data_IF_726408505357
#
_entry.id   IF_726408505357
#
_cell.length_a   1.000
_cell.length_b   1.000
_cell.length_c   1.000
_cell.angle_alpha   90.00
_cell.angle_beta   90.00
_cell.angle_gamma   90.00
#
_symmetry.space_group_name_H-M   'P 1'
#
loop_
_entity.id
_entity.type
_entity.pdbx_description
1 polymer ?
#
# COMPACT_ATOMS: atom_id res chain seq x y z
N UNK A 1 25.70 -15.02 -4.15
CA UNK A 1 25.74 -15.77 -2.95
C UNK A 1 24.12 -15.51 -2.00
N UNK A 2 23.52 -15.26 -2.61
CA UNK A 2 21.57 -15.02 -2.25
C UNK A 2 20.96 -16.59 -2.68
N UNK A 3 21.07 -17.59 -2.84
CA UNK A 3 20.76 -18.85 -3.24
C UNK A 3 19.82 -19.23 -1.66
N UNK A 4 18.65 -19.06 -1.56
CA UNK A 4 17.68 -19.39 -0.67
C UNK A 4 17.20 -17.99 0.58
N UNK A 5 17.78 -16.90 0.01
CA UNK A 5 17.01 -15.81 0.88
C UNK A 5 16.01 -15.48 -0.30
N UNK A 6 14.65 -15.50 0.73
CA UNK A 6 13.83 -14.51 0.83
C UNK A 6 13.46 -13.20 0.98
N UNK A 7 12.76 -12.14 0.06
CA UNK A 7 12.86 -11.05 0.25
C UNK A 7 11.45 -10.60 0.30
N UNK A 8 11.04 -9.52 1.49
CA UNK A 8 9.78 -8.24 1.78
C UNK A 8 9.63 -7.99 0.49
N UNK A 9 8.29 -8.09 -0.24
CA UNK A 9 7.94 -7.42 -0.56
C UNK A 9 6.59 -6.23 -0.60
N UNK A 10 7.14 -4.81 -1.01
CA UNK A 10 6.39 -4.18 -1.72
C UNK A 10 5.39 -3.77 -2.63
N UNK A 11 3.97 -3.88 -2.85
CA UNK A 11 3.14 -3.45 -4.16
C UNK A 11 2.66 -2.09 -3.74
N UNK A 12 2.95 -1.14 -4.39
CA UNK A 12 2.15 0.21 -4.89
C UNK A 12 1.59 0.54 -5.96
N UNK A 13 0.38 0.75 -5.44
CA UNK A 13 -0.59 1.11 -6.29
C UNK A 13 -0.60 3.30 -6.31
N UNK A 14 -0.07 3.61 -7.69
CA UNK A 14 0.06 4.76 -8.52
C UNK A 14 -1.21 5.62 -7.71
N UNK A 15 -1.38 6.79 -8.55
CA UNK A 15 -2.20 7.88 -8.57
C UNK A 15 -2.84 7.71 -9.87
N UNK A 16 -4.27 8.82 -9.71
CA UNK A 16 -4.85 8.76 -11.36
C UNK A 16 -4.21 9.18 -12.44
N UNK A 17 -3.00 10.60 -12.22
CA UNK A 17 -1.93 10.51 -13.02
C UNK A 17 -0.90 9.86 -13.98
N UNK A 18 -1.08 8.30 -13.61
CA UNK A 18 0.23 7.65 -14.20
C UNK A 18 -0.94 6.32 -14.65
N UNK A 19 -1.96 6.66 -14.65
CA UNK A 19 -2.46 5.60 -15.61
C UNK A 19 -2.25 5.59 -16.76
N UNK A 20 -2.74 4.21 -17.86
CA UNK A 20 -1.98 4.17 -18.88
C UNK A 20 -1.42 3.23 -19.36
N UNK A 21 -0.20 3.45 -20.43
CA UNK A 21 0.36 2.33 -21.32
C UNK A 21 1.44 2.56 -21.23
N UNK A 22 2.33 4.06 -20.72
CA UNK A 22 3.53 4.50 -20.23
C UNK A 22 4.38 4.58 -18.81
N UNK A 23 4.71 2.92 -18.65
CA UNK A 23 5.33 2.79 -17.69
C UNK A 23 6.60 3.96 -17.17
N UNK A 24 7.16 4.78 -17.69
CA UNK A 24 7.89 5.81 -17.00
C UNK A 24 6.89 7.39 -16.81
N UNK A 25 5.79 6.96 -16.42
CA UNK A 25 4.89 7.46 -15.80
C UNK A 25 4.56 7.06 -14.28
N UNK A 26 4.88 5.66 -14.08
CA UNK A 26 4.64 5.01 -12.74
C UNK A 26 5.58 5.52 -11.49
N UNK A 27 6.78 5.93 -12.70
CA UNK A 27 7.97 6.48 -11.72
C UNK A 27 8.51 7.63 -11.25
N UNK A 28 7.38 8.40 -11.75
CA UNK A 28 7.53 9.82 -11.44
C UNK A 28 7.40 10.07 -9.51
N UNK A 29 6.67 9.29 -8.75
CA UNK A 29 6.24 9.00 -7.85
C UNK A 29 6.16 8.56 -6.72
N UNK A 30 5.96 7.95 -5.54
CA UNK A 30 6.27 6.46 -4.84
C UNK A 30 7.00 5.85 -4.54
N UNK A 31 7.13 4.53 -4.43
CA UNK A 31 8.24 3.58 -4.50
C UNK A 31 9.33 3.48 -5.42
N UNK A 32 8.28 3.66 -7.03
CA UNK A 32 9.25 3.59 -7.88
C UNK A 32 10.93 4.75 -7.67
N UNK A 33 10.21 5.94 -7.63
CA UNK A 33 11.02 6.98 -7.44
C UNK A 33 11.94 6.58 -6.37
N UNK A 34 11.41 6.47 -5.08
CA UNK A 34 12.66 5.83 -4.19
C UNK A 34 13.51 4.66 -4.90
N UNK A 35 13.12 3.60 -4.97
CA UNK A 35 14.15 2.84 -5.74
C UNK A 35 15.09 2.98 -6.71
N UNK A 36 14.37 3.77 -7.69
CA UNK A 36 15.45 4.80 -8.36
C UNK A 36 16.46 5.52 -8.15
N UNK A 37 16.72 5.78 -6.44
CA UNK A 37 17.56 6.70 -5.58
C UNK A 37 18.03 5.47 -4.87
N UNK A 38 17.82 4.28 -4.51
CA UNK A 38 18.70 3.74 -3.56
C UNK A 38 18.43 2.40 -4.08
N UNK A 39 19.30 2.03 -4.72
CA UNK A 39 20.09 0.41 -5.09
C UNK A 39 20.29 -0.45 -4.24
N UNK A 40 20.56 -0.38 -2.79
CA UNK A 40 20.27 -1.05 -1.91
C UNK A 40 18.33 -1.32 -1.12
N UNK A 41 17.79 -1.10 -1.88
CA UNK A 41 16.24 -0.95 -1.06
C UNK A 41 16.03 -2.44 -0.90
N UNK A 42 15.49 -2.69 0.73
CA UNK A 42 15.48 -4.07 1.22
C UNK A 42 14.54 -5.12 0.60
N UNK A 43 13.63 -4.47 -0.42
CA UNK A 43 12.46 -5.01 -0.94
C UNK A 43 12.48 -5.59 -2.24
N UNK A 44 11.66 -6.50 -2.46
CA UNK A 44 10.77 -6.82 -4.15
C UNK A 44 9.81 -5.18 -4.05
N UNK A 45 10.34 -4.49 -4.98
CA UNK A 45 8.92 -3.07 -5.36
C UNK A 45 8.48 -4.11 -6.40
N UNK A 46 6.78 -3.61 -6.42
CA UNK A 46 5.85 -4.08 -7.49
C UNK A 46 4.98 -2.94 -7.50
N UNK A 47 5.15 -2.18 -8.94
CA UNK A 47 4.29 -1.07 -9.14
C UNK A 47 3.85 -1.52 -10.58
N UNK A 48 2.67 -1.83 -10.60
CA UNK A 48 2.10 -2.45 -11.87
C UNK A 48 0.84 -0.75 -12.91
N UNK A 49 0.85 -1.10 -13.37
CA UNK A 49 0.19 0.64 -13.96
C UNK A 49 -1.28 -0.01 -14.16
N UNK A 50 -2.11 1.40 -13.67
CA UNK A 50 -3.44 1.05 -14.09
C UNK A 50 -3.63 1.38 -15.38
N UNK A 51 -4.66 0.92 -15.95
CA UNK A 51 -5.26 1.03 -17.37
C UNK A 51 -5.90 2.33 -17.53
N UNK A 52 -5.79 2.97 -18.40
CA UNK A 52 -6.59 4.36 -18.04
C UNK A 52 -8.06 4.43 -18.08
N UNK A 53 -8.76 3.59 -18.57
CA UNK A 53 -10.68 3.59 -18.43
C UNK A 53 -10.68 2.80 -17.42
N UNK A 54 -9.55 2.36 -16.02
CA UNK A 54 -10.55 2.02 -15.17
C UNK A 54 -9.48 2.47 -13.75
N UNK A 55 -9.54 2.06 -12.58
CA UNK A 55 -9.82 2.62 -10.83
C UNK A 55 -8.92 1.05 -10.43
N UNK A 56 -8.19 1.45 -9.81
CA UNK A 56 -8.13 0.14 -8.53
C UNK A 56 -8.77 -0.60 -7.99
N UNK A 57 -9.94 -0.09 -7.28
CA UNK A 57 -11.07 -1.25 -6.74
C UNK A 57 -11.61 -1.80 -7.91
N UNK A 58 -11.57 -1.50 -9.27
CA UNK A 58 -11.94 -2.25 -10.22
C UNK A 58 -11.08 -3.46 -10.59
N UNK A 59 -9.93 -3.39 -10.33
CA UNK A 59 -8.61 -4.00 -10.53
C UNK A 59 -7.89 -5.23 -9.64
N UNK A 60 -9.25 -5.05 -8.40
CA UNK A 60 -8.62 -5.76 -6.83
C UNK A 60 -8.49 -7.38 -7.33
N UNK A 61 -9.26 -8.33 -8.15
CA UNK A 61 -9.02 -9.39 -8.94
C UNK A 61 -7.78 -9.50 -9.27
N UNK A 62 -7.32 -8.74 -10.40
CA UNK A 62 -5.79 -8.31 -11.54
C UNK A 62 -4.66 -8.46 -10.19
N UNK A 63 -5.15 -7.89 -9.67
CA UNK A 63 -4.00 -7.01 -8.50
C UNK A 63 -3.55 -8.62 -7.51
N UNK A 64 -4.67 -8.98 -7.26
CA UNK A 64 -4.16 -10.33 -6.17
C UNK A 64 -3.58 -11.35 -7.50
N UNK A 65 -4.00 -11.69 -8.86
CA UNK A 65 -3.53 -12.24 -9.90
C UNK A 65 -2.06 -12.54 -9.75
N UNK A 66 -1.98 -11.12 -10.15
CA UNK A 66 -0.63 -10.52 -9.93
C UNK A 66 0.61 -10.63 -8.55
N UNK A 67 -0.35 -10.62 -7.60
CA UNK A 67 0.85 -11.28 -6.65
C UNK A 67 1.09 -12.59 -5.87
N UNK A 68 0.16 -13.38 -6.53
CA UNK A 68 -0.02 -14.56 -6.86
C UNK A 68 0.96 -15.64 -7.55
N UNK A 69 1.05 -14.41 -8.87
CA UNK A 69 2.48 -15.34 -9.85
C UNK A 69 4.13 -14.69 -9.44
N UNK A 70 4.03 -13.08 -8.43
CA UNK A 70 4.94 -12.70 -8.13
C UNK A 70 5.50 -13.44 -7.12
N UNK A 71 4.86 -14.14 -6.32
CA UNK A 71 5.04 -15.04 -4.83
C UNK A 71 5.74 -16.28 -5.60
N UNK A 72 4.42 -16.87 -6.65
CA UNK A 72 5.46 -17.99 -7.52
C UNK A 72 6.79 -18.29 -8.02
N UNK A 73 7.58 -16.97 -8.96
CA UNK A 73 8.10 -16.88 -9.65
C UNK A 73 9.21 -16.22 -9.18
N UNK A 74 9.04 -15.33 -8.05
CA UNK A 74 10.28 -14.48 -7.20
C UNK A 74 10.57 -15.21 -5.78
N UNK A 75 11.83 -14.87 -5.32
CA UNK A 75 12.40 -15.17 -3.97
C UNK A 75 11.54 -14.27 -3.01
N UNK A 76 10.21 -14.27 -2.95
CA UNK A 76 9.90 -13.33 -1.84
C UNK A 76 9.16 -14.19 -0.45
N UNK A 77 9.37 -13.63 0.73
CA UNK A 77 9.16 -14.22 1.40
C UNK A 77 7.28 -13.55 1.59
N UNK A 78 6.24 -14.61 2.07
CA UNK A 78 5.09 -14.29 1.60
C UNK A 78 4.04 -14.13 2.72
N UNK A 79 5.25 -14.25 3.76
CA UNK A 79 4.66 -13.55 4.96
C UNK A 79 4.79 -11.92 5.56
N UNK A 80 5.72 -11.66 4.60
CA UNK A 80 6.33 -10.18 4.42
C UNK A 80 6.12 -9.21 3.04
N UNK A 81 4.81 -9.36 3.07
CA UNK A 81 3.94 -8.91 1.62
C UNK A 81 2.97 -7.48 2.56
N UNK A 82 3.76 -6.57 2.13
CA UNK A 82 3.46 -5.09 2.24
C UNK A 82 2.43 -4.34 1.00
N UNK A 83 1.48 -3.24 1.63
CA UNK A 83 0.78 -2.86 0.26
C UNK A 83 0.25 -1.19 0.75
N UNK A 84 0.90 -0.49 0.03
CA UNK A 84 0.50 1.03 -0.33
C UNK A 84 -0.17 1.60 -1.83
N UNK A 85 -0.47 2.80 -1.30
CA UNK A 85 -0.19 3.54 -2.41
C UNK A 85 -1.08 4.90 -1.83
N UNK A 86 -1.19 5.85 -3.35
CA UNK A 86 -1.47 7.31 -2.96
C UNK A 86 -2.38 7.31 -3.66
N UNK A 87 -3.29 8.93 -3.42
CA UNK A 87 -4.74 8.79 -3.81
C UNK A 87 -5.47 7.64 -4.46
N UNK A 88 -6.00 8.03 -5.89
CA UNK A 88 -6.49 6.22 -6.32
C UNK A 88 -5.57 5.45 -5.68
N UNK A 89 -4.40 5.24 -5.76
CA UNK A 89 -3.91 4.61 -5.18
C UNK A 89 -4.38 4.13 -3.73
N UNK A 90 -4.37 4.92 -3.18
CA UNK A 90 -4.42 5.01 -1.76
C UNK A 90 -6.32 4.24 -1.41
N UNK A 91 -6.94 4.25 -2.17
CA UNK A 91 -8.02 4.14 -2.54
C UNK A 91 -8.09 2.27 -2.85
N UNK A 92 -7.22 2.43 -3.79
CA UNK A 92 -7.19 1.09 -4.13
C UNK A 92 -6.28 -0.11 -2.84
N UNK A 93 -5.73 0.74 -2.25
CA UNK A 93 -4.90 -0.07 -0.95
C UNK A 93 -5.93 -0.61 -0.01
N UNK A 94 -7.03 0.00 0.49
CA UNK A 94 -7.99 0.35 1.05
C UNK A 94 -9.26 -1.21 0.74
N UNK A 95 -9.18 -1.19 -0.61
CA UNK A 95 -9.82 -1.81 -1.23
C UNK A 95 -9.48 -3.26 -1.48
N UNK A 96 -8.38 -3.41 -1.84
CA UNK A 96 -7.24 -4.48 -2.46
C UNK A 96 -6.99 -5.47 -0.10
N UNK A 97 -6.95 -4.30 0.32
CA UNK A 97 -6.72 -5.12 1.99
C UNK A 97 -8.06 -5.48 2.17
N UNK A 98 -8.96 -4.69 2.26
CA UNK A 98 -9.72 -5.33 2.67
C UNK A 98 -10.94 -6.55 2.13
N UNK A 99 -10.37 -6.40 0.63
CA UNK A 99 -11.43 -8.19 0.33
C UNK A 99 -9.80 -9.03 0.30
N UNK A 100 -8.63 -8.87 0.22
CA UNK A 100 -7.86 -10.27 1.05
C UNK A 100 -6.84 -10.13 2.02
N UNK A 101 -7.30 -9.59 3.43
CA UNK A 101 -6.49 -9.36 4.37
C UNK A 101 -5.88 -10.32 4.97
N UNK A 102 -5.36 -11.35 4.63
CA UNK A 102 -4.69 -12.52 4.34
C UNK A 102 -3.53 -12.41 3.71
N UNK A 103 -3.27 -11.23 2.87
CA UNK A 103 -2.36 -11.71 1.94
C UNK A 103 -0.82 -10.17 2.87
N UNK A 104 -1.66 -9.61 3.31
CA UNK A 104 -0.95 -8.88 3.66
C UNK A 104 0.00 -8.76 5.30
N UNK A 105 1.11 -7.96 5.53
CA UNK A 105 1.16 -8.16 6.61
C UNK A 105 1.09 -6.88 7.56
N UNK A 106 1.18 -6.01 6.51
CA UNK A 106 1.23 -3.94 7.21
C UNK A 106 0.65 -3.62 5.72
N UNK A 107 -0.35 -2.51 5.63
CA UNK A 107 -0.53 -1.74 4.64
C UNK A 107 -0.57 -0.01 4.88
N UNK A 108 0.02 0.19 3.84
CA UNK A 108 0.04 2.42 4.17
C UNK A 108 -0.58 2.99 3.38
N UNK A 109 -1.90 3.47 3.67
CA UNK A 109 -2.73 3.55 2.97
C UNK A 109 -2.78 5.29 2.47
N UNK A 110 -2.34 6.21 1.76
CA UNK A 110 -2.07 8.15 1.55
C UNK A 110 -3.31 8.31 0.43
N UNK A 111 -4.07 9.32 1.41
CA UNK A 111 -4.73 10.16 1.07
C UNK A 111 -5.81 9.58 0.34
N UNK A 112 -6.21 8.58 1.00
CA UNK A 112 -7.31 7.54 0.06
C UNK A 112 -8.38 7.08 1.26
N UNK A 113 -9.37 6.65 0.60
CA UNK A 113 -10.25 6.00 1.69
C UNK A 113 -10.97 4.36 0.94
N UNK A 114 -12.22 4.06 1.77
CA UNK A 114 -12.48 2.80 1.18
C UNK A 114 -13.88 2.97 1.79
N UNK A 115 -14.56 1.93 1.89
CA UNK A 115 -15.68 1.28 2.51
C UNK A 115 -15.98 1.46 4.10
N UNK A 116 -15.91 2.01 5.23
CA UNK A 116 -16.22 2.17 6.44
C UNK A 116 -16.64 0.42 7.20
N UNK A 117 -17.86 0.19 6.69
CA UNK A 117 -18.44 -1.12 6.53
C UNK A 117 -17.13 -2.71 6.52
N UNK A 118 -16.40 -2.27 5.70
CA UNK A 118 -15.20 -3.61 5.30
C UNK A 118 -14.63 -3.28 6.12
N UNK A 119 -13.77 -2.12 7.10
CA UNK A 119 -12.88 -1.34 7.96
C UNK A 119 -12.15 -3.09 8.91
N UNK A 120 -13.45 -3.53 9.43
CA UNK A 120 -13.31 -4.61 10.28
C UNK A 120 -12.61 -6.10 9.71
N UNK A 121 -12.53 -6.36 8.05
CA UNK A 121 -11.49 -7.19 7.72
C UNK A 121 -10.06 -6.91 8.10
N UNK A 122 -9.98 -5.52 8.20
CA UNK A 122 -8.35 -5.59 8.55
C UNK A 122 -8.04 -5.31 10.25
N UNK A 123 -8.77 -6.07 10.90
CA UNK A 123 -8.56 -5.92 12.41
C UNK A 123 -7.42 -6.59 12.71
N UNK A 124 -7.13 -7.82 11.99
CA UNK A 124 -5.43 -8.29 12.56
C UNK A 124 -4.44 -7.81 11.13
N UNK A 125 -4.40 -6.49 10.73
CA UNK A 125 -3.70 -6.38 9.92
C UNK A 125 -3.30 -5.07 10.19
N UNK A 126 -1.76 -4.53 10.86
CA UNK A 126 -1.66 -3.17 10.63
C UNK A 126 -1.18 -2.36 10.04
N UNK A 127 -2.07 -1.05 10.20
CA UNK A 127 -2.36 0.03 9.29
C UNK A 127 -1.74 0.98 9.50
N UNK A 128 -1.16 1.65 8.95
CA UNK A 128 -0.75 3.18 9.19
C UNK A 128 -0.97 4.10 7.93
N UNK A 129 -2.16 4.69 8.10
CA UNK A 129 -2.74 5.82 7.12
C UNK A 129 -1.67 7.40 7.32
N UNK A 130 -1.99 8.14 6.33
CA UNK A 130 -1.19 9.01 6.01
C UNK A 130 -2.04 9.91 4.82
N UNK A 131 -2.53 10.99 5.60
CA UNK A 131 -3.30 12.32 4.57
C UNK A 131 -2.61 13.95 5.25
N UNK A 132 -2.50 14.91 4.70
CA UNK A 132 -2.50 16.33 4.25
C UNK A 132 -3.76 17.01 4.67
N UNK A 133 -4.37 17.57 6.05
CA UNK A 133 -5.22 18.07 6.43
C UNK A 133 -5.80 19.67 5.70
N UNK A 134 -4.90 19.71 4.53
CA UNK A 134 -5.26 20.78 3.44
C UNK A 134 -5.32 20.15 2.28
N UNK A 135 -5.82 19.42 2.31
CA UNK A 135 -5.87 18.32 0.91
C UNK A 135 -7.39 18.75 0.16
N UNK A 136 -6.99 19.70 -1.12
CA UNK A 136 -8.31 20.06 -1.44
C UNK A 136 -9.08 19.13 -2.86
N UNK A 137 -8.10 17.50 -2.97
CA UNK A 137 -8.52 16.67 -3.49
C UNK A 137 -8.88 16.04 -3.50
N UNK A 138 -8.85 15.18 -2.35
CA UNK A 138 -9.13 14.13 -1.54
C UNK A 138 -9.30 14.39 0.23
N UNK A 139 -10.38 14.71 0.13
CA UNK A 139 -11.08 15.10 1.71
C UNK A 139 -10.33 13.82 2.45
N UNK A 140 -9.97 14.94 4.20
CA UNK A 140 -9.30 13.82 5.15
C UNK A 140 -10.41 13.10 5.66
N UNK A 141 -11.31 13.40 5.58
CA UNK A 141 -12.56 12.74 5.89
C UNK A 141 -12.94 11.37 5.60
N UNK A 142 -12.43 10.93 4.34
CA UNK A 142 -12.17 9.64 3.80
C UNK A 142 -11.04 8.23 4.62
N UNK A 143 -9.77 9.22 4.91
CA UNK A 143 -9.14 8.30 5.54
C UNK A 143 -9.57 8.24 6.82
N UNK A 144 -10.45 9.45 7.42
CA UNK A 144 -10.63 9.42 9.20
C UNK A 144 -11.52 8.63 9.24
N UNK A 145 -12.65 7.78 8.29
CA UNK A 145 -13.84 6.81 8.13
C UNK A 145 -13.00 6.00 8.37
N UNK A 146 -12.39 5.82 7.70
CA UNK A 146 -11.81 4.46 7.51
C UNK A 146 -10.47 4.05 8.84
N UNK A 147 -10.33 5.03 9.72
CA UNK A 147 -9.09 4.98 10.64
C UNK A 147 -10.09 4.61 11.91
N UNK A 148 -11.02 5.36 12.23
CA UNK A 148 -12.51 5.45 12.64
C UNK A 148 -12.83 4.25 13.03
N UNK A 149 -13.71 3.66 12.01
CA UNK A 149 -14.25 2.61 11.72
C UNK A 149 -13.45 0.97 12.13
N UNK A 150 -12.05 0.90 11.76
CA UNK A 150 -10.92 0.09 12.04
C UNK A 150 -10.51 0.09 13.63
N UNK A 151 -10.70 1.45 14.27
CA UNK A 151 -10.21 1.72 15.23
C UNK A 151 -11.62 0.91 16.51
N UNK A 152 -12.78 1.11 16.07
CA UNK A 152 -14.26 0.82 16.67
C UNK A 152 -14.40 -1.27 16.63
N UNK A 153 -13.68 -1.40 15.16
CA UNK A 153 -13.22 -2.58 15.45
C UNK A 153 -12.35 -3.79 16.30
N UNK A 154 -11.48 -2.81 17.06
CA UNK A 154 -9.94 -2.86 17.77
C UNK A 154 -8.92 -3.44 17.35
N UNK A 155 -9.27 -3.06 15.68
CA UNK A 155 -8.08 -3.14 14.58
C UNK A 155 -6.31 -2.38 15.37
N UNK A 156 -5.10 -2.76 15.07
CA UNK A 156 -4.02 -1.74 14.91
C UNK A 156 -4.04 -0.75 13.89
N UNK A 157 -4.40 0.24 14.10
CA UNK A 157 -4.26 1.48 13.12
C UNK A 157 -3.94 3.02 14.06
N UNK A 158 -2.45 3.72 13.10
CA UNK A 158 -2.11 4.77 12.76
C UNK A 158 -2.55 5.71 11.92
N UNK A 159 -2.27 6.54 12.39
CA UNK A 159 -3.08 7.67 11.64
C UNK A 159 -1.69 8.98 11.45
N UNK A 160 -1.40 9.37 10.90
CA UNK A 160 -0.52 10.62 10.88
C UNK A 160 -1.13 11.49 10.00
N UNK A 161 -0.89 12.69 10.22
CA UNK A 161 -2.05 13.97 9.41
C UNK A 161 -0.95 14.52 9.53
N UNK A 162 -0.54 15.18 8.29
CA UNK A 162 0.31 16.28 8.46
C UNK A 162 0.10 17.89 8.13
N UNK A 163 0.06 18.22 9.02
CA UNK A 163 -0.31 19.93 9.18
C UNK A 163 -0.11 20.73 7.76
N UNK A 164 -0.52 21.20 7.08
CA UNK A 164 -0.83 22.51 6.68
C UNK A 164 -0.28 21.70 4.75
N UNK A 165 -0.29 20.29 4.56
CA UNK A 165 0.30 19.72 3.70
C UNK A 165 -1.59 19.41 2.92
N UNK A 166 -0.99 19.99 1.58
CA UNK A 166 -2.35 19.57 0.29
C UNK A 166 -2.32 17.74 0.15
N UNK A 167 -2.31 17.76 -1.17
CA UNK A 167 -2.64 16.42 -1.70
C UNK A 167 -1.79 15.71 -1.65
N UNK A 168 -0.38 16.31 -1.89
CA UNK A 168 0.63 15.74 -2.21
C UNK A 168 1.72 15.35 -0.69
N UNK A 169 1.22 14.33 0.05
CA UNK A 169 1.37 14.07 1.58
C UNK A 169 2.13 12.58 1.18
N UNK A 170 2.43 12.12 -0.61
CA UNK A 170 2.87 11.31 -0.26
C UNK A 170 4.80 10.90 -0.02
N UNK A 171 4.99 12.24 -1.21
CA UNK A 171 6.59 12.29 -0.89
C UNK A 171 6.80 12.32 0.28
N UNK A 172 6.54 13.28 1.36
CA UNK A 172 6.77 13.36 2.70
C UNK A 172 6.99 11.98 3.23
N UNK A 173 5.88 11.25 2.77
CA UNK A 173 5.56 9.70 3.71
C UNK A 173 6.67 8.46 2.78
N UNK A 174 6.66 9.05 1.80
CA UNK A 174 7.34 7.42 0.75
C UNK A 174 9.47 8.21 1.06
N UNK A 175 9.64 9.67 1.31
CA UNK A 175 10.64 10.18 1.74
C UNK A 175 11.24 9.96 3.23
N UNK A 176 10.44 9.31 4.19
CA UNK A 176 10.39 8.39 5.49
C UNK A 176 11.14 7.75 5.82
N UNK A 177 12.09 7.38 6.15
CA UNK A 177 12.31 5.83 6.48
C UNK A 177 12.09 5.05 7.49
N UNK A 178 11.34 5.78 8.61
CA UNK A 178 10.49 4.99 9.57
C UNK A 178 9.55 4.14 8.74
N UNK A 179 8.89 4.51 7.98
CA UNK A 179 7.69 3.31 6.96
C UNK A 179 7.96 2.33 7.14
N UNK A 180 9.48 2.36 6.01
CA UNK A 180 10.11 0.80 5.38
C UNK A 180 10.66 0.45 6.86
N UNK A 181 11.11 0.99 7.75
CA UNK A 181 11.34 0.33 9.60
C UNK A 181 10.06 -0.26 9.77
N UNK A 182 9.38 0.44 9.83
CA UNK A 182 7.60 0.12 10.69
C UNK A 182 7.23 -1.25 9.80
N UNK A 183 6.94 -1.26 8.37
CA UNK A 183 6.67 -2.27 7.35
C UNK A 183 7.49 -3.53 8.08
N UNK A 184 8.87 -3.57 8.01
CA UNK A 184 9.71 -4.82 8.28
C UNK A 184 9.55 -5.13 9.90
N UNK A 185 8.99 -4.61 10.54
CA UNK A 185 8.68 -5.13 11.75
C UNK A 185 7.30 -6.24 11.94
N UNK A 186 6.28 -5.75 11.08
CA UNK A 186 5.28 -6.78 10.63
C UNK A 186 5.80 -8.08 10.01
N UNK A 187 4.96 -9.15 10.45
CA UNK A 187 5.41 -10.68 9.47
C UNK A 187 3.87 -11.17 10.13
N UNK A 188 3.50 -11.18 8.67
CA UNK A 188 2.32 -12.52 9.12
C UNK A 188 2.70 -14.03 9.57
N UNK A 189 1.71 -14.64 10.77
CA UNK A 189 2.41 -16.06 11.02
C UNK A 189 2.74 -17.33 9.71
N UNK A 190 3.43 -17.73 10.17
CA UNK A 190 3.65 -18.62 9.33
C UNK A 190 2.48 -19.54 9.36
N UNK A 191 1.50 -19.39 8.04
CA UNK A 191 0.71 -21.14 7.96
C UNK A 191 1.65 -21.97 7.11
N UNK A 192 1.22 -22.68 7.62
CA UNK A 192 1.89 -24.30 7.32
C UNK A 192 1.38 -24.45 6.23
N UNK A 193 1.69 -24.61 4.85
CA UNK A 193 0.78 -25.16 3.66
C UNK A 193 0.54 -26.34 3.92
N UNK A 194 -1.36 -25.94 3.91
CA UNK A 194 -1.93 -27.87 4.39
C UNK A 194 -1.67 -28.44 2.77
#
# INVERSE_FOLDING_TARGET
ENAGRHWPLILYLHGIGERGETLAQVKRHGIPKVVAQQPDFPFVAVSPQCPEETLWHQQVPTLKALLDEIVERYAVDPTRIYLTGNSMGGFGTWALATAYPELFAAIAPICGGGEPEQACALKEVPVWAFHGDADPVVDITWSRKMVEALRECGGDVRFTVYEGVGHDAWTRTYENPTLYTWFLQHKKPDNPRS
#
